data_IF_544800721179
#
_entry.id   IF_544800721179
#
_cell.length_a   1.000
_cell.length_b   1.000
_cell.length_c   1.000
_cell.angle_alpha   90.00
_cell.angle_beta   90.00
_cell.angle_gamma   90.00
#
_symmetry.space_group_name_H-M   'P 1'
#
loop_
_entity.id
_entity.type
_entity.pdbx_description
1 polymer ?
#
# COMPACT_ATOMS: atom_id res chain seq x y z
N UNK A 1 6.41 0.22 6.66
CA UNK A 1 5.17 -0.70 6.76
C UNK A 1 4.99 -1.47 5.67
N UNK A 2 4.95 -2.83 6.36
CA UNK A 2 4.91 -4.11 5.33
C UNK A 2 3.31 -5.10 5.56
N UNK A 3 2.18 -4.86 4.57
CA UNK A 3 1.06 -5.27 4.77
C UNK A 3 0.71 -6.33 3.55
N UNK A 4 0.55 -7.31 4.23
CA UNK A 4 0.09 -8.60 3.24
C UNK A 4 -1.30 -9.18 3.03
N UNK A 5 -1.61 -9.21 1.47
CA UNK A 5 -3.20 -9.40 1.62
C UNK A 5 -3.37 -10.98 0.56
N UNK A 6 -3.99 -11.94 0.86
CA UNK A 6 -4.17 -12.68 0.05
C UNK A 6 -5.79 -12.80 -0.21
N UNK A 7 -6.40 -12.86 -1.80
CA UNK A 7 -7.57 -13.11 -1.86
C UNK A 7 -7.58 -13.58 -2.94
N UNK A 8 -8.51 -14.24 -3.66
CA UNK A 8 -8.34 -14.99 -4.70
C UNK A 8 -7.29 -15.71 -5.48
N UNK A 9 -6.24 -16.46 -4.76
CA UNK A 9 -4.48 -17.31 -4.58
C UNK A 9 -4.14 -16.07 -5.07
N UNK A 10 -3.75 -15.09 -5.04
CA UNK A 10 -3.25 -13.86 -5.44
C UNK A 10 -2.73 -12.97 -3.82
N UNK A 11 -1.47 -13.02 -3.71
CA UNK A 11 -0.88 -12.56 -2.24
C UNK A 11 -0.53 -10.75 -2.99
N UNK A 12 -0.77 -9.82 -2.05
CA UNK A 12 -0.39 -8.56 -2.20
C UNK A 12 1.03 -8.07 -0.92
N UNK A 13 2.32 -7.41 -1.58
CA UNK A 13 2.82 -6.74 -0.57
C UNK A 13 2.50 -5.56 -0.79
N UNK A 14 2.19 -4.71 -0.07
CA UNK A 14 2.18 -3.16 -0.14
C UNK A 14 3.39 -2.35 1.00
N UNK A 15 4.26 -1.87 0.27
CA UNK A 15 4.94 -1.03 1.13
C UNK A 15 5.15 0.41 0.62
N UNK A 16 4.55 1.40 1.48
CA UNK A 16 4.69 2.97 0.72
C UNK A 16 6.63 3.60 0.31
N UNK A 17 6.82 2.62 0.56
CA UNK A 17 8.81 3.21 0.67
C UNK A 17 9.50 2.58 -0.55
N UNK A 18 8.11 1.86 -1.10
CA UNK A 18 8.68 0.82 -2.34
C UNK A 18 10.11 -0.07 -2.19
N UNK A 19 10.43 -0.53 -0.91
CA UNK A 19 12.13 -1.46 -0.29
C UNK A 19 11.59 -2.91 -0.77
N UNK A 20 11.65 -3.13 -1.99
CA UNK A 20 11.36 -4.54 -2.17
C UNK A 20 12.64 -5.16 -1.34
N UNK A 21 14.07 -4.86 -1.34
CA UNK A 21 15.12 -5.73 -1.03
C UNK A 21 14.95 -5.85 1.13
N UNK A 22 13.98 -5.67 1.35
CA UNK A 22 14.02 -4.97 2.60
C UNK A 22 12.63 -6.49 3.27
N UNK A 23 12.29 -6.77 2.50
CA UNK A 23 11.28 -7.67 2.62
C UNK A 23 11.95 -9.25 3.02
N UNK A 24 11.90 -9.35 3.63
CA UNK A 24 12.54 -11.23 4.55
C UNK A 24 11.90 -12.21 3.76
N UNK A 25 12.99 -12.76 3.23
CA UNK A 25 12.78 -14.27 2.24
C UNK A 25 11.79 -15.31 2.76
N UNK A 26 12.13 -15.27 4.07
CA UNK A 26 10.85 -16.04 4.50
C UNK A 26 9.33 -15.74 4.06
N UNK A 27 9.15 -14.74 4.21
CA UNK A 27 7.90 -14.27 3.77
C UNK A 27 7.52 -13.95 2.64
N UNK A 28 8.30 -13.78 1.60
CA UNK A 28 8.57 -14.52 0.36
C UNK A 28 7.93 -15.71 -0.16
N UNK A 29 8.45 -16.97 0.28
CA UNK A 29 8.43 -17.96 0.32
C UNK A 29 7.58 -18.57 0.99
N UNK A 30 7.13 -18.56 1.92
CA UNK A 30 5.16 -18.45 2.32
C UNK A 30 4.34 -17.65 1.62
N UNK A 31 4.48 -16.78 1.13
CA UNK A 31 3.55 -15.94 0.29
C UNK A 31 3.49 -16.89 -1.02
N UNK A 32 4.71 -17.14 -1.53
CA UNK A 32 4.61 -17.52 -3.18
C UNK A 32 4.12 -19.17 -3.15
N UNK A 33 4.16 -19.83 -1.81
CA UNK A 33 3.21 -21.72 -1.65
C UNK A 33 1.44 -21.08 -1.73
N UNK A 34 1.37 -19.66 -1.98
CA UNK A 34 -0.20 -19.28 -1.77
C UNK A 34 -0.37 -18.95 -3.35
N UNK A 35 0.24 -18.66 -4.11
CA UNK A 35 -0.04 -18.09 -5.59
C UNK A 35 1.04 -16.98 -5.57
N UNK A 36 0.63 -16.83 -6.88
CA UNK A 36 1.49 -14.96 -7.40
C UNK A 36 1.34 -14.19 -6.22
N UNK A 37 2.69 -13.48 -6.29
CA UNK A 37 2.90 -12.41 -5.29
C UNK A 37 2.43 -11.17 -6.20
N UNK A 38 1.40 -10.32 -5.63
CA UNK A 38 1.83 -8.85 -6.46
C UNK A 38 2.55 -7.58 -5.27
N UNK A 39 3.27 -6.94 -5.96
CA UNK A 39 4.17 -6.24 -5.00
C UNK A 39 4.14 -4.69 -5.61
N UNK A 40 3.35 -3.83 -4.75
CA UNK A 40 3.53 -2.19 -4.86
C UNK A 40 5.73 -1.71 -4.81
N UNK A 41 5.62 -1.27 -6.20
CA UNK A 41 6.78 -0.92 -6.74
C UNK A 41 7.38 0.17 -6.52
N UNK A 42 6.68 1.27 -6.47
CA UNK A 42 7.09 2.48 -6.44
C UNK A 42 6.99 3.20 -5.65
N UNK A 43 8.02 4.27 -4.57
CA UNK A 43 8.17 5.11 -3.96
C UNK A 43 7.09 6.32 -3.93
N UNK A 44 5.61 6.43 -2.86
CA UNK A 44 4.93 6.76 -3.11
C UNK A 44 5.45 8.11 -1.65
N UNK A 45 6.15 7.71 -0.63
CA UNK A 45 6.03 8.28 0.41
C UNK A 45 8.01 8.71 0.77
N UNK A 46 7.80 10.00 1.18
CA UNK A 46 9.10 10.95 1.27
C UNK A 46 9.44 9.55 2.41
N UNK A 47 11.22 9.29 2.04
CA UNK A 47 11.54 8.51 3.05
C UNK A 47 11.87 8.96 5.00
N UNK A 48 11.71 10.62 4.52
CA UNK A 48 11.61 11.26 6.06
C UNK A 48 9.92 11.27 6.69
N UNK A 49 9.23 11.12 6.25
CA UNK A 49 7.67 11.61 6.64
C UNK A 49 7.47 10.31 7.35
N UNK A 50 6.50 10.51 8.13
CA UNK A 50 5.72 9.21 9.25
C UNK A 50 4.15 9.06 8.64
N UNK A 51 4.31 9.14 7.54
CA UNK A 51 2.79 9.16 7.11
C UNK A 51 2.65 7.05 6.49
N UNK A 52 3.44 6.33 6.56
CA UNK A 52 3.04 5.48 6.03
C UNK A 52 2.14 4.85 6.53
N UNK A 53 2.07 4.59 7.92
CA UNK A 53 0.28 4.20 8.41
C UNK A 53 -1.08 5.01 7.48
N UNK A 54 -0.37 6.06 6.99
CA UNK A 54 -1.96 6.71 6.33
C UNK A 54 -2.01 5.73 4.68
N UNK A 55 -0.76 5.13 4.74
CA UNK A 55 -0.44 4.40 3.72
C UNK A 55 -1.44 3.27 2.87
N UNK A 56 -1.00 2.56 4.54
CA UNK A 56 -1.51 1.27 4.79
C UNK A 56 -3.21 1.59 4.95
N UNK A 57 -3.43 2.32 5.38
CA UNK A 57 -5.28 2.73 6.11
C UNK A 57 -5.88 2.88 4.03
N UNK A 58 -4.85 3.87 3.83
CA UNK A 58 -5.38 4.17 2.63
C UNK A 58 -5.59 2.97 1.60
N UNK A 59 -4.65 2.19 1.71
CA UNK A 59 -4.98 1.18 0.78
C UNK A 59 -5.85 0.02 0.90
N UNK A 60 -6.17 -0.10 2.35
CA UNK A 60 -6.92 -0.77 3.18
C UNK A 60 -8.61 -0.36 2.83
N UNK A 61 -9.29 1.01 2.59
CA UNK A 61 -9.79 1.74 2.41
C UNK A 61 -9.83 1.47 0.89
N UNK A 62 -9.18 1.05 -0.08
CA UNK A 62 -8.90 1.06 -1.45
C UNK A 62 -9.92 -0.35 -2.07
N UNK A 63 -9.19 -1.17 -0.83
CA UNK A 63 -9.62 -2.91 -1.58
C UNK A 63 -10.85 -2.98 -0.87
N UNK A 64 -11.47 -1.85 0.19
CA UNK A 64 -12.81 -2.33 0.81
C UNK A 64 -13.72 -1.68 -0.37
N UNK A 65 -12.96 -0.72 -1.61
CA UNK A 65 -14.16 -0.33 -2.34
C UNK A 65 -13.81 -1.08 -3.49
N UNK A 66 -12.94 -2.09 -3.63
CA UNK A 66 -12.87 -2.67 -4.57
C UNK A 66 -12.33 -2.28 -5.58
N UNK A 67 -10.94 -1.74 -5.38
CA UNK A 67 -10.21 -1.04 -5.99
C UNK A 67 -8.63 -2.03 -6.31
N UNK A 68 -8.23 -2.54 -7.62
CA UNK A 68 -6.83 -3.36 -7.39
C UNK A 68 -5.91 -2.02 -7.10
N UNK A 69 -5.02 -2.85 -6.82
CA UNK A 69 -3.70 -2.39 -6.96
C UNK A 69 -2.98 -1.29 -7.59
N UNK A 70 -3.08 -1.48 -8.67
CA UNK A 70 -2.71 -0.93 -10.08
C UNK A 70 -3.41 0.88 -10.28
N UNK A 71 -5.03 0.59 -9.55
CA UNK A 71 -5.99 1.44 -9.43
C UNK A 71 -5.72 2.39 -8.42
N UNK A 72 -5.21 1.80 -7.19
CA UNK A 72 -5.06 2.69 -5.99
C UNK A 72 -3.83 3.17 -6.58
N UNK A 73 -2.51 2.50 -6.93
CA UNK A 73 -1.35 3.26 -7.48
C UNK A 73 -1.70 4.80 -8.35
N UNK A 74 -2.42 4.47 -9.35
CA UNK A 74 -2.68 5.63 -10.22
C UNK A 74 -2.73 7.10 -9.61
N UNK A 75 -3.23 6.32 -8.40
CA UNK A 75 -3.74 8.35 -7.41
C UNK A 75 -2.43 8.56 -7.66
N UNK A 76 -1.19 8.66 -7.05
CA UNK A 76 0.09 9.06 -6.85
C UNK A 76 0.86 9.68 -8.25
N UNK A 77 1.73 10.30 -8.04
CA UNK A 77 3.04 10.49 -8.95
C UNK A 77 4.08 10.84 -8.05
N UNK A 78 5.08 11.17 -8.26
CA UNK A 78 6.92 11.23 -8.41
C UNK A 78 6.77 12.03 -7.25
N UNK A 79 6.27 13.26 -7.04
CA UNK A 79 6.22 13.95 -6.00
C UNK A 79 5.75 13.41 -4.41
N UNK A 80 6.47 13.23 -3.93
CA UNK A 80 5.81 12.11 -2.52
C UNK A 80 5.50 12.96 -1.43
N UNK A 81 6.06 14.48 -1.79
CA UNK A 81 4.84 15.21 -0.73
C UNK A 81 3.75 15.97 -1.46
N UNK A 82 3.18 15.64 -2.42
CA UNK A 82 2.11 15.34 -2.91
C UNK A 82 1.45 14.49 -2.61
N UNK A 83 1.79 13.29 -2.77
CA UNK A 83 0.93 11.82 -2.19
C UNK A 83 1.10 11.91 -0.67
N UNK A 84 1.66 12.29 0.08
CA UNK A 84 1.63 12.35 1.55
C UNK A 84 0.45 13.09 1.93
N UNK A 85 0.57 14.41 1.53
CA UNK A 85 -0.70 14.91 1.38
C UNK A 85 -1.99 15.00 1.07
N UNK A 86 -2.45 13.80 -0.40
CA UNK A 86 -3.29 13.47 -0.83
C UNK A 86 -3.92 11.97 0.21
N UNK A 87 -2.90 11.17 0.26
CA UNK A 87 -3.34 10.20 1.27
C UNK A 87 -3.73 10.67 2.46
N UNK A 88 -3.36 11.36 3.06
CA UNK A 88 -3.68 12.47 4.67
C UNK A 88 -5.35 12.75 4.67
N UNK A 89 -5.10 13.45 3.40
CA UNK A 89 -6.57 13.91 3.32
C UNK A 89 -7.47 13.10 2.76
N UNK A 90 -7.61 12.16 1.93
CA UNK A 90 -8.62 11.28 1.93
C UNK A 90 -8.61 9.70 3.08
N UNK A 91 -7.70 9.85 3.68
CA UNK A 91 -8.26 8.98 5.24
C UNK A 91 -9.01 9.81 5.99
N UNK A 92 -8.38 10.98 6.07
CA UNK A 92 -9.24 11.88 7.40
C UNK A 92 -10.81 11.86 6.94
N UNK A 93 -11.02 12.26 5.59
CA UNK A 93 -12.31 12.47 5.07
C UNK A 93 -12.92 11.05 5.31
N UNK A 94 -12.61 9.88 5.14
CA UNK A 94 -12.81 8.67 5.31
C UNK A 94 -13.53 8.56 6.67
N UNK A 95 -12.69 8.73 7.60
CA UNK A 95 -13.02 8.44 9.13
C UNK A 95 -13.61 9.42 9.42
N UNK A 96 -13.67 10.97 9.10
CA UNK A 96 -14.94 11.75 9.47
C UNK A 96 -16.52 11.16 8.60
N UNK A 97 -16.43 10.54 7.66
CA UNK A 97 -17.77 10.03 7.31
C UNK A 97 -17.99 9.16 7.95
N UNK A 98 -17.11 7.89 8.20
CA UNK A 98 -17.66 6.45 8.59
C UNK A 98 -17.36 6.28 9.76
N UNK A 99 -16.52 6.72 10.91
CA UNK A 99 -16.39 6.61 12.00
C UNK A 99 -16.36 7.79 13.05
#
# INVERSE_FOLDING_TARGET
>A
QLEKFCYYGVSEIFDSLGRENEIPKKIIEHLSKMGPIRRSRPQLQDFFSSYCGFYVIGRLISIYRGQSLSKFLSNFGKDTSSNDALIKDNVLIFVDTYI
#
